data_IF_878568956341
#
_entry.id   IF_878568956341
#
_cell.length_a   1.000
_cell.length_b   1.000
_cell.length_c   1.000
_cell.angle_alpha   90.00
_cell.angle_beta   90.00
_cell.angle_gamma   90.00
#
_symmetry.space_group_name_H-M   'P 1'
#
loop_
_entity.id
_entity.type
_entity.pdbx_description
1 polymer ?
#
# COMPACT_ATOMS: atom_id res chain seq x y z
N UNK A 1 6.83 2.24 -21.76
CA UNK A 1 6.08 1.59 -21.06
C UNK A 1 6.33 2.70 -19.48
N UNK A 2 5.39 2.44 -18.65
CA UNK A 2 6.01 3.23 -17.44
C UNK A 2 6.63 2.30 -15.95
N UNK A 3 7.61 2.59 -15.73
CA UNK A 3 8.60 1.74 -14.62
C UNK A 3 8.17 2.59 -13.43
N UNK A 4 7.77 1.88 -12.41
CA UNK A 4 8.02 1.64 -10.56
C UNK A 4 9.20 0.77 -10.35
N UNK A 5 10.19 0.98 -10.09
CA UNK A 5 10.49 0.55 -9.18
C UNK A 5 11.00 0.60 -7.83
N UNK A 6 11.15 -0.42 -6.65
CA UNK A 6 11.28 0.09 -5.42
C UNK A 6 12.73 -0.68 -5.27
N UNK A 7 13.29 0.69 -4.46
CA UNK A 7 14.63 -0.22 -4.09
C UNK A 7 14.91 -0.14 -2.30
N UNK A 8 15.57 -0.43 -1.70
CA UNK A 8 16.39 0.33 -0.73
C UNK A 8 16.63 1.80 -0.31
N UNK A 9 16.20 2.43 0.55
CA UNK A 9 16.89 3.82 0.59
C UNK A 9 18.44 3.95 0.00
N UNK A 10 19.38 3.23 0.72
CA UNK A 10 20.62 3.34 0.25
C UNK A 10 20.92 3.40 -1.25
N UNK A 11 20.04 2.37 -1.62
CA UNK A 11 20.32 2.11 -3.53
C UNK A 11 19.71 3.78 -4.44
N UNK A 12 18.72 3.94 -3.87
CA UNK A 12 17.67 5.21 -4.38
C UNK A 12 18.88 6.04 -4.28
N UNK A 13 19.33 6.45 -2.91
CA UNK A 13 19.96 7.67 -2.58
C UNK A 13 21.09 7.48 -3.95
N UNK A 14 22.07 6.39 -3.66
CA UNK A 14 23.26 6.42 -4.97
C UNK A 14 22.81 6.35 -6.47
N UNK A 15 21.45 5.58 -7.03
CA UNK A 15 21.04 5.97 -7.89
C UNK A 15 20.40 7.48 -8.48
N UNK A 16 20.09 8.35 -7.30
CA UNK A 16 19.92 9.48 -7.73
C UNK A 16 21.37 10.42 -7.68
N UNK A 17 22.10 10.24 -7.44
CA UNK A 17 23.97 10.29 -7.27
C UNK A 17 24.58 10.56 -8.81
N UNK A 18 24.51 9.38 -8.83
CA UNK A 18 24.79 8.33 -9.99
C UNK A 18 23.45 8.92 -11.40
N UNK A 19 22.84 9.68 -11.43
CA UNK A 19 21.87 10.01 -12.36
C UNK A 19 21.32 9.36 -13.44
N UNK A 20 20.82 9.84 -14.77
CA UNK A 20 20.12 8.40 -15.37
C UNK A 20 21.15 8.07 -15.75
N UNK A 21 21.76 7.97 -16.13
CA UNK A 21 23.21 7.07 -16.76
C UNK A 21 23.50 6.00 -16.08
N UNK A 22 23.28 5.93 -15.03
CA UNK A 22 23.70 5.00 -13.53
C UNK A 22 21.90 4.40 -13.46
N UNK A 23 21.00 4.70 -12.92
CA UNK A 23 19.69 4.52 -13.56
C UNK A 23 18.91 3.61 -14.68
N UNK A 24 20.18 4.03 -16.14
CA UNK A 24 19.38 3.70 -17.02
C UNK A 24 20.67 1.94 -16.94
N UNK A 25 21.73 1.98 -16.91
CA UNK A 25 22.68 0.75 -16.71
C UNK A 25 21.76 -0.19 -16.03
N UNK A 26 21.67 0.24 -14.67
CA UNK A 26 21.06 -0.93 -13.41
C UNK A 26 20.00 -1.24 -13.94
N UNK A 27 18.47 -0.31 -14.62
CA UNK A 27 17.53 -0.72 -15.15
C UNK A 27 17.26 -1.97 -16.46
N UNK A 28 18.44 -1.87 -16.65
CA UNK A 28 18.83 -2.62 -18.31
C UNK A 28 19.43 -4.28 -17.56
N UNK A 29 20.03 -3.94 -17.12
CA UNK A 29 20.75 -5.18 -15.95
C UNK A 29 19.43 -5.65 -15.94
N UNK A 30 18.61 -5.54 -15.45
CA UNK A 30 16.90 -6.09 -14.50
C UNK A 30 15.88 -6.46 -15.82
N UNK A 31 16.10 -5.77 -16.41
CA UNK A 31 14.92 -5.69 -17.68
C UNK A 31 15.16 -6.24 -18.95
N UNK A 32 16.29 -6.06 -19.38
CA UNK A 32 16.97 -6.37 -20.57
C UNK A 32 16.47 -8.15 -21.03
N UNK A 33 16.45 -8.69 -20.43
CA UNK A 33 15.85 -10.30 -20.70
C UNK A 33 14.45 -10.45 -20.98
N UNK A 34 13.72 -9.24 -20.33
CA UNK A 34 12.01 -9.52 -20.29
C UNK A 34 11.84 -8.37 -21.46
N UNK A 35 12.07 -7.56 -21.79
CA UNK A 35 11.89 -6.27 -23.00
C UNK A 35 12.70 -5.96 -23.96
N UNK A 36 13.71 -6.27 -23.69
CA UNK A 36 14.85 -5.81 -24.67
C UNK A 36 15.61 -4.98 -24.31
N UNK A 37 15.98 -3.67 -25.35
CA UNK A 37 17.16 -2.61 -24.83
C UNK A 37 15.68 -1.97 -24.42
N UNK A 38 16.06 -1.24 -23.67
CA UNK A 38 15.15 0.09 -23.01
C UNK A 38 16.23 1.38 -22.58
N UNK A 39 16.00 2.52 -23.23
CA UNK A 39 16.21 3.75 -22.57
C UNK A 39 15.32 4.68 -21.77
N UNK A 40 15.96 5.45 -20.48
CA UNK A 40 14.96 5.92 -20.23
C UNK A 40 14.92 7.27 -20.54
N UNK A 41 13.64 7.70 -21.23
CA UNK A 41 13.44 8.52 -22.36
C UNK A 41 12.79 10.22 -21.22
N UNK A 42 12.01 9.96 -20.34
CA UNK A 42 11.64 11.18 -19.15
C UNK A 42 13.10 11.22 -17.98
N UNK A 43 12.25 12.20 -17.08
CA UNK A 43 13.47 12.04 -15.71
C UNK A 43 12.91 11.00 -15.00
N UNK A 44 13.68 10.24 -14.17
CA UNK A 44 13.28 9.39 -13.15
C UNK A 44 12.86 10.17 -11.68
N UNK A 45 11.70 10.32 -11.15
CA UNK A 45 11.51 10.68 -9.89
C UNK A 45 11.58 9.77 -8.58
N UNK A 46 12.28 9.93 -7.65
CA UNK A 46 12.48 9.49 -6.35
C UNK A 46 11.71 9.48 -5.49
N UNK A 47 10.63 8.94 -4.56
CA UNK A 47 9.81 8.70 -3.70
C UNK A 47 10.11 8.13 -2.27
N UNK A 48 10.60 9.10 -1.45
CA UNK A 48 10.48 7.81 -0.28
C UNK A 48 9.63 7.39 0.36
N UNK A 49 9.42 6.11 0.37
CA UNK A 49 8.34 5.70 0.84
C UNK A 49 8.46 5.93 2.55
N UNK A 50 7.25 6.54 3.16
CA UNK A 50 7.38 6.81 4.77
C UNK A 50 6.47 6.14 5.32
N UNK A 51 6.14 5.47 6.40
CA UNK A 51 5.30 5.45 7.03
C UNK A 51 4.61 6.56 7.89
N UNK A 52 3.27 6.72 7.96
CA UNK A 52 2.79 8.30 9.06
C UNK A 52 1.85 7.35 9.58
N UNK A 53 1.66 7.46 10.78
CA UNK A 53 0.69 7.19 11.86
C UNK A 53 0.79 8.00 12.79
N UNK A 54 -0.57 9.15 12.33
CA UNK A 54 -1.13 9.95 13.37
C UNK A 54 -1.69 9.43 14.89
N UNK A 55 -1.23 10.34 15.91
CA UNK A 55 -1.96 10.18 17.14
C UNK A 55 -3.12 9.92 17.16
N UNK A 56 -3.83 10.78 16.27
CA UNK A 56 -5.68 10.62 16.39
C UNK A 56 -5.80 11.18 14.91
N UNK A 57 -7.07 10.31 14.29
CA UNK A 57 -7.69 11.41 12.97
C UNK A 57 -8.63 12.24 12.99
N UNK A 58 -9.19 12.50 14.22
CA UNK A 58 -10.13 13.33 14.46
C UNK A 58 -9.42 14.69 15.58
N UNK A 59 -9.46 15.87 15.31
CA UNK A 59 -9.55 17.05 15.91
C UNK A 59 -10.75 17.91 16.63
N UNK A 60 -10.90 18.56 17.53
CA UNK A 60 -11.75 19.83 17.57
C UNK A 60 -12.64 20.34 16.16
N UNK A 61 -12.28 20.62 15.27
CA UNK A 61 -12.86 20.82 13.84
C UNK A 61 -11.81 20.60 12.66
N UNK A 62 -10.94 19.13 13.16
CA UNK A 62 -9.93 19.02 12.32
C UNK A 62 -10.26 17.20 11.90
N UNK A 63 -10.72 16.81 10.49
CA UNK A 63 -10.53 15.41 10.18
C UNK A 63 -9.69 14.91 9.10
N UNK A 64 -8.74 14.31 9.63
CA UNK A 64 -7.68 13.81 8.94
C UNK A 64 -8.74 12.71 8.02
N UNK A 65 -8.15 12.44 6.29
CA UNK A 65 -8.33 11.61 5.68
C UNK A 65 -7.11 11.48 4.59
N UNK A 66 -7.37 9.99 3.65
CA UNK A 66 -6.55 9.82 3.01
C UNK A 66 -5.42 9.32 3.61
N UNK A 67 -4.28 9.63 2.82
CA UNK A 67 -2.40 9.80 3.60
C UNK A 67 -2.12 10.29 4.77
N UNK A 68 -3.02 11.73 4.54
CA UNK A 68 -2.84 12.80 6.07
C UNK A 68 -3.40 12.22 7.43
N UNK A 69 -4.77 11.10 7.17
CA UNK A 69 -4.72 10.39 8.26
C UNK A 69 -4.18 8.93 8.48
N UNK A 70 -3.18 8.56 7.78
CA UNK A 70 -2.08 7.77 7.88
C UNK A 70 -1.71 6.85 6.79
N UNK A 71 -0.78 6.35 6.60
CA UNK A 71 0.23 6.15 5.37
C UNK A 71 0.36 4.54 5.24
N UNK A 72 -0.34 3.50 4.47
CA UNK A 72 -0.30 2.33 4.45
C UNK A 72 1.21 2.05 3.57
N UNK A 73 2.10 0.74 4.02
CA UNK A 73 2.91 0.18 3.12
C UNK A 73 2.29 0.35 1.67
N UNK A 74 2.98 0.97 0.55
CA UNK A 74 2.22 1.02 -0.80
C UNK A 74 2.31 -0.48 -1.66
N UNK A 75 3.03 -1.62 -1.17
CA UNK A 75 3.16 -3.13 -1.79
C UNK A 75 1.86 -3.32 -2.28
N UNK A 76 0.39 -3.01 -1.57
CA UNK A 76 -0.22 -3.30 -2.36
C UNK A 76 -1.23 -2.25 -3.56
N UNK A 77 -0.55 -0.58 -3.78
CA UNK A 77 -0.82 0.17 -4.79
C UNK A 77 -2.75 1.12 -3.64
N UNK A 78 -2.92 0.31 -2.89
CA UNK A 78 -4.18 1.00 -1.99
C UNK A 78 -4.12 2.10 -1.49
N UNK A 79 -3.34 2.73 -1.14
CA UNK A 79 -3.46 4.13 -0.67
C UNK A 79 -4.36 5.11 -1.70
N UNK A 80 -4.77 5.67 -2.48
CA UNK A 80 -5.99 5.90 -3.29
C UNK A 80 -7.17 5.40 -2.93
N UNK A 81 -7.54 4.05 -3.11
CA UNK A 81 -8.77 3.25 -2.69
C UNK A 81 -8.88 3.79 -1.22
N UNK A 82 -7.65 3.43 -0.40
CA UNK A 82 -8.10 3.75 1.18
C UNK A 82 -8.85 5.56 1.67
N UNK A 83 -7.96 6.28 0.33
CA UNK A 83 -8.54 7.87 0.47
C UNK A 83 -9.71 7.96 0.48
N UNK A 84 -10.32 6.96 -0.80
CA UNK A 84 -11.70 7.19 -1.46
C UNK A 84 -12.77 6.50 -0.54
N UNK A 85 -12.35 5.69 0.31
CA UNK A 85 -12.58 4.96 1.37
C UNK A 85 -13.29 5.61 2.39
N UNK A 86 -12.01 6.58 3.01
CA UNK A 86 -11.89 7.57 3.93
C UNK A 86 -13.06 8.79 3.98
N UNK A 87 -12.95 9.10 2.50
CA UNK A 87 -14.36 10.01 2.34
C UNK A 87 -15.71 9.51 2.30
N UNK A 88 -15.73 7.92 1.68
CA UNK A 88 -16.99 7.66 1.93
C UNK A 88 -17.76 7.89 3.32
N UNK A 89 -16.70 6.77 4.30
CA UNK A 89 -17.23 6.37 5.27
C UNK A 89 -17.71 7.95 5.97
N UNK A 90 -16.58 8.48 6.02
CA UNK A 90 -17.08 9.79 6.40
C UNK A 90 -17.94 11.03 5.96
N UNK A 91 -18.75 10.87 4.67
CA UNK A 91 -19.77 11.42 3.93
C UNK A 91 -20.84 10.62 4.85
N UNK A 92 -21.11 8.95 5.12
CA UNK A 92 -21.74 8.52 5.55
C UNK A 92 -21.94 8.74 7.51
N UNK A 93 -20.59 9.18 7.78
CA UNK A 93 -21.18 9.96 9.14
C UNK A 93 -21.48 10.54 9.64
N UNK A 94 -21.41 11.54 8.40
CA UNK A 94 -21.48 13.46 8.52
C UNK A 94 -23.30 13.11 8.19
N UNK A 95 -23.35 12.70 7.17
CA UNK A 95 -24.74 12.74 6.28
C UNK A 95 -25.77 11.97 6.63
N UNK A 96 -25.50 11.14 7.53
CA UNK A 96 -26.86 10.03 8.10
C UNK A 96 -27.56 10.91 8.91
N UNK A 97 -28.52 10.02 9.95
CA UNK A 97 -28.91 10.60 11.07
C UNK A 97 -28.62 11.70 11.60
N UNK A 98 -29.64 12.59 11.81
CA UNK A 98 -29.43 13.96 12.23
C UNK A 98 -29.15 13.96 13.78
N UNK A 99 -29.56 12.85 14.08
CA UNK A 99 -29.62 12.47 15.80
C UNK A 99 -28.02 12.43 16.20
N UNK A 100 -27.53 12.80 17.64
CA UNK A 100 -26.17 12.59 17.86
C UNK A 100 -25.58 14.01 17.42
N UNK A 101 -24.06 14.06 18.34
CA UNK A 101 -23.39 14.86 18.32
C UNK A 101 -22.42 14.39 16.70
N UNK A 102 -21.71 15.52 16.56
CA UNK A 102 -20.25 15.67 15.45
C UNK A 102 -19.62 15.10 15.51
N UNK A 103 -19.12 14.81 17.19
CA UNK A 103 -17.98 14.38 17.96
C UNK A 103 -18.21 13.15 17.89
N UNK A 104 -20.00 12.28 18.04
CA UNK A 104 -20.14 11.12 18.47
C UNK A 104 -19.96 10.46 16.77
N UNK A 105 -20.13 11.25 15.98
CA UNK A 105 -20.41 10.98 14.15
C UNK A 105 -18.82 10.84 13.44
N UNK A 106 -17.91 11.37 14.10
CA UNK A 106 -16.75 11.65 14.11
C UNK A 106 -15.90 10.79 14.56
N UNK A 107 -16.14 9.97 16.06
CA UNK A 107 -15.90 8.92 16.09
C UNK A 107 -16.34 7.55 15.72
N UNK A 108 -17.29 7.62 15.03
CA UNK A 108 -17.63 6.11 14.03
C UNK A 108 -16.74 6.05 12.93
N UNK A 109 -16.50 7.45 12.26
CA UNK A 109 -15.75 7.50 11.04
C UNK A 109 -13.86 6.90 11.43
N UNK A 110 -13.62 6.97 12.82
CA UNK A 110 -12.10 7.14 13.51
C UNK A 110 -12.27 5.45 13.85
N UNK A 111 -13.16 5.05 14.23
CA UNK A 111 -13.37 3.65 14.53
C UNK A 111 -13.39 2.83 13.26
N UNK A 112 -14.21 3.08 12.55
CA UNK A 112 -14.41 2.20 10.86
C UNK A 112 -13.09 2.22 10.09
N UNK A 113 -12.66 3.26 10.46
CA UNK A 113 -11.13 3.70 9.60
C UNK A 113 -9.97 2.59 10.51
N UNK A 114 -9.48 2.76 11.48
CA UNK A 114 -8.77 2.48 12.17
C UNK A 114 -9.13 0.79 12.04
N UNK A 115 -10.27 0.13 12.34
CA UNK A 115 -10.32 -1.46 11.60
C UNK A 115 -10.01 -2.24 10.64
N UNK A 116 -10.09 -1.01 9.02
CA UNK A 116 -10.09 -1.36 8.15
C UNK A 116 -8.69 -0.99 7.81
N UNK A 117 -7.77 -0.18 8.48
CA UNK A 117 -6.33 0.25 8.08
C UNK A 117 -5.40 -0.91 8.98
N UNK A 118 -6.33 -0.99 10.32
CA UNK A 118 -5.58 -2.78 10.69
C UNK A 118 -5.65 -3.80 10.08
N UNK A 119 -6.58 -4.02 9.59
CA UNK A 119 -6.82 -5.52 8.66
C UNK A 119 -5.81 -5.57 7.71
N UNK A 120 -5.78 -4.24 6.60
CA UNK A 120 -4.82 -3.78 5.72
C UNK A 120 -3.48 -3.51 5.99
N UNK A 121 -3.35 -3.19 7.48
CA UNK A 121 -1.84 -3.31 7.40
C UNK A 121 -1.21 -4.83 7.73
N UNK A 122 -1.93 -5.71 8.76
CA UNK A 122 -2.11 -6.91 9.03
C UNK A 122 -1.28 -7.86 7.58
N UNK A 123 -2.31 -7.80 7.00
CA UNK A 123 -2.12 -8.23 5.30
C UNK A 123 -0.87 -8.07 4.58
N UNK A 124 -0.79 -6.82 4.99
CA UNK A 124 0.79 -5.99 3.89
C UNK A 124 2.04 -6.64 4.67
N UNK A 125 1.86 -6.48 6.05
CA UNK A 125 2.95 -6.90 7.02
C UNK A 125 2.88 -8.44 6.72
N UNK A 126 2.35 -8.92 6.87
CA UNK A 126 2.50 -10.58 6.99
C UNK A 126 2.84 -11.12 5.41
N UNK A 127 1.82 -10.58 4.42
CA UNK A 127 2.99 -11.13 3.25
C UNK A 127 4.08 -10.72 2.89
N UNK A 128 4.72 -8.80 3.26
CA UNK A 128 5.95 -8.72 3.66
C UNK A 128 7.08 -9.60 4.32
N UNK A 129 6.64 -9.96 5.78
CA UNK A 129 7.56 -11.14 6.06
C UNK A 129 7.23 -12.32 5.66
N UNK A 130 6.64 -13.10 5.31
CA UNK A 130 6.39 -14.16 3.84
C UNK A 130 7.80 -13.88 3.05
N UNK A 131 7.63 -13.10 2.95
CA UNK A 131 8.59 -13.35 1.52
C UNK A 131 10.05 -12.76 1.84
N UNK A 132 10.45 -11.92 3.40
CA UNK A 132 11.46 -11.37 3.42
C UNK A 132 11.86 -13.08 4.37
N UNK A 133 11.28 -13.94 4.62
CA UNK A 133 11.80 -15.30 5.60
C UNK A 133 12.74 -15.60 4.22
N UNK A 134 13.56 -15.96 4.54
CA UNK A 134 14.64 -16.98 3.66
C UNK A 134 14.50 -18.49 4.20
N UNK A 135 14.25 -19.08 3.21
CA UNK A 135 14.95 -20.98 3.77
C UNK A 135 14.30 -21.93 2.45
N UNK A 136 14.42 -23.22 2.38
CA UNK A 136 14.20 -24.31 1.18
C UNK A 136 12.76 -24.11 1.83
N UNK A 137 12.53 -24.42 3.03
CA UNK A 137 11.18 -25.13 4.22
C UNK A 137 10.29 -24.22 3.72
N UNK A 138 10.20 -22.67 3.88
CA UNK A 138 9.76 -21.34 3.80
C UNK A 138 9.02 -21.07 2.36
N UNK A 139 10.15 -21.51 1.52
CA UNK A 139 10.11 -21.39 -0.29
C UNK A 139 8.86 -22.19 -0.49
N UNK A 140 9.10 -23.73 0.01
CA UNK A 140 8.01 -24.86 -0.14
C UNK A 140 6.56 -24.24 0.41
N UNK A 141 6.34 -23.85 2.02
CA UNK A 141 5.27 -23.42 2.26
C UNK A 141 4.46 -22.61 1.54
N UNK A 142 5.54 -21.52 1.32
CA UNK A 142 4.99 -20.57 0.19
C UNK A 142 4.10 -20.83 -1.37
N UNK A 143 5.02 -22.18 -1.77
CA UNK A 143 4.65 -22.23 -2.84
C UNK A 143 3.00 -23.20 -2.66
N UNK A 144 3.26 -23.90 -1.47
CA UNK A 144 1.70 -24.52 -1.29
C UNK A 144 0.88 -23.69 -0.81
N UNK A 145 0.88 -22.70 0.23
CA UNK A 145 0.06 -21.50 0.30
C UNK A 145 -0.73 -21.29 -1.02
N UNK A 146 0.51 -20.74 -1.96
CA UNK A 146 -0.16 -20.41 -2.95
C UNK A 146 -0.93 -20.79 -4.14
N UNK A 147 -0.32 -22.21 -3.88
CA UNK A 147 -1.10 -23.47 -4.70
C UNK A 147 -2.95 -23.37 -4.14
N UNK A 148 -3.08 -23.08 -2.89
CA UNK A 148 -4.52 -23.77 -2.00
C UNK A 148 -4.81 -22.33 -2.23
N UNK A 149 -4.38 -20.92 -2.47
CA UNK A 149 -5.07 -20.19 -2.63
C UNK A 149 -5.81 -20.02 -4.27
N UNK A 150 -4.29 -20.37 -4.61
CA UNK A 150 -4.91 -20.59 -6.40
C UNK A 150 -6.46 -21.74 -6.69
N UNK A 151 -6.31 -22.69 -5.78
CA UNK A 151 -7.51 -23.63 -6.16
C UNK A 151 -9.22 -23.39 -5.31
N UNK A 152 -8.93 -22.45 -4.31
CA UNK A 152 -9.46 -22.03 -3.45
C UNK A 152 -10.56 -20.44 -3.68
N UNK A 153 -11.71 -21.38 -4.83
CA UNK A 153 -12.51 -19.67 -5.27
C UNK A 153 -13.27 -19.19 -3.86
N UNK A 154 -13.49 -19.73 -2.86
CA UNK A 154 -13.67 -18.90 -1.38
C UNK A 154 -12.49 -18.00 -0.96
N UNK A 155 -11.31 -18.57 -0.96
CA UNK A 155 -10.42 -17.41 -0.24
C UNK A 155 -9.61 -16.15 -1.59
N UNK A 156 -10.25 -16.64 -2.67
CA UNK A 156 -9.90 -15.44 -4.10
C UNK A 156 -11.33 -14.22 -3.68
N UNK A 157 -12.47 -15.11 -3.45
CA UNK A 157 -13.44 -13.95 -2.99
C UNK A 157 -13.61 -13.30 -1.65
N UNK A 158 -12.94 -13.94 -0.85
CA UNK A 158 -12.62 -13.61 0.48
C UNK A 158 -11.69 -11.80 -0.09
N UNK A 159 -10.46 -12.18 -0.36
CA UNK A 159 -9.30 -11.47 -0.79
C UNK A 159 -9.67 -10.17 -2.00
N UNK A 160 -10.87 -10.53 -2.73
CA UNK A 160 -11.27 -9.66 -3.52
C UNK A 160 -12.35 -8.95 -3.26
N UNK A 161 -13.04 -9.13 -1.82
CA UNK A 161 -13.65 -8.48 -1.03
C UNK A 161 -12.94 -7.80 -0.24
N UNK A 162 -12.35 -8.28 -0.08
CA UNK A 162 -11.10 -7.21 1.02
C UNK A 162 -10.11 -6.36 0.30
N UNK A 163 -10.24 -6.49 -0.49
CA UNK A 163 -9.31 -5.63 -1.84
C UNK A 163 -10.45 -4.75 -2.03
N UNK A 164 -11.76 -4.70 -2.30
CA UNK A 164 -12.71 -4.04 -2.95
C UNK A 164 -13.63 -3.16 -1.78
N UNK A 165 -14.00 -3.87 -1.01
CA UNK A 165 -14.50 -2.97 -0.01
C UNK A 165 -13.84 -2.50 1.23
#
# INVERSE_FOLDING_TARGET
FGVVWSVSKKRGENLLRGGKRLASLELRSIVSHHVGECKIVDEFKYFPITSLKPNTVIGDRLVLVGDAAGTIHPMAGQGLNLGIRDALILSKAVGGDKRGSMHCKLRSYERRRAEKVAIMSCLTRGLHELFCLNGVSVSFLRGMGFSIFEKTQILKKLALNIASN
#
